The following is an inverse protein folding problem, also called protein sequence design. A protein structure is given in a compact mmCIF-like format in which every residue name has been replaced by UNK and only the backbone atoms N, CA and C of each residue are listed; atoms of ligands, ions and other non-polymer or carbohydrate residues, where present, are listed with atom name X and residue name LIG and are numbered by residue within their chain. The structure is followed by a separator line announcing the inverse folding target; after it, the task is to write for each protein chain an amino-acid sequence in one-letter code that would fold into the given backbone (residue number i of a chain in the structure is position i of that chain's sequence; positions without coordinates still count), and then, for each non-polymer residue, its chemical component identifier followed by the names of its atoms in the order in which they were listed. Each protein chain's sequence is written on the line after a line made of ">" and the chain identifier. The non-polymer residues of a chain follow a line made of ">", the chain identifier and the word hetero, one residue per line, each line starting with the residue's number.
data_IF_151107349351
#
_entry.id   IF_151107349351
#
_cell.length_a   1.000
_cell.length_b   1.000
_cell.length_c   1.000
_cell.angle_alpha   90.00
_cell.angle_beta   90.00
_cell.angle_gamma   90.00
#
_symmetry.space_group_name_H-M   'P 1'
#
loop_
_entity.id
_entity.type
_entity.pdbx_description
1 polymer ?
#
# COMPACT_ATOMS: atom_id res chain seq x y z
N UNK A 1 -15.37 13.69 5.82
CA UNK A 1 -14.37 14.31 4.43
C UNK A 1 -15.40 14.70 3.18
N UNK A 2 -15.39 16.18 3.07
CA UNK A 2 -15.99 16.65 1.36
C UNK A 2 -15.45 16.35 0.18
N UNK A 3 -16.29 16.33 -0.74
CA UNK A 3 -14.83 16.07 -1.68
C UNK A 3 -14.63 16.82 -2.30
N UNK A 4 -14.33 18.14 -2.11
CA UNK A 4 -13.26 18.99 -2.11
C UNK A 4 -11.79 18.84 -1.85
N UNK A 5 -12.01 18.64 -0.28
CA UNK A 5 -11.11 17.87 0.56
C UNK A 5 -10.08 16.56 -0.01
N UNK A 6 -10.94 15.48 -0.48
CA UNK A 6 -10.01 14.55 -1.18
C UNK A 6 -9.70 15.02 -2.12
N UNK A 7 -9.93 15.73 -2.85
CA UNK A 7 -9.61 16.20 -4.27
C UNK A 7 -7.92 17.19 -4.01
N UNK A 8 -8.14 18.16 -2.92
CA UNK A 8 -6.95 18.49 -2.02
C UNK A 8 -5.74 17.77 -1.98
N UNK A 9 -6.21 17.20 -0.81
CA UNK A 9 -4.97 15.90 -0.59
C UNK A 9 -4.55 14.86 -1.92
N UNK A 10 -5.66 14.42 -2.75
CA UNK A 10 -5.27 13.83 -4.01
C UNK A 10 -4.02 14.51 -5.12
N UNK A 11 -4.29 16.25 -4.72
CA UNK A 11 -3.18 17.04 -5.80
C UNK A 11 -2.31 17.06 -4.81
N UNK A 12 -2.79 17.41 -3.69
CA UNK A 12 -0.95 17.69 -2.43
C UNK A 12 0.37 16.23 -2.62
N UNK A 13 -0.88 15.22 -2.73
CA UNK A 13 0.50 13.95 -2.79
C UNK A 13 0.73 13.96 -4.16
N UNK A 14 0.28 13.98 -5.32
CA UNK A 14 0.51 14.51 -6.13
C UNK A 14 1.88 15.20 -6.71
N UNK A 15 1.16 16.91 -6.14
CA UNK A 15 2.17 17.67 -6.33
C UNK A 15 3.29 17.27 -5.49
N UNK A 16 3.36 17.22 -4.53
CA UNK A 16 4.75 16.52 -3.48
C UNK A 16 5.62 15.31 -4.28
N UNK A 17 4.83 14.57 -4.72
CA UNK A 17 5.61 13.69 -5.10
C UNK A 17 6.64 13.68 -6.51
N UNK A 18 5.93 14.74 -6.65
CA UNK A 18 6.45 14.97 -8.61
C UNK A 18 7.34 16.40 -8.35
N UNK A 19 7.60 16.60 -6.86
CA UNK A 19 8.87 17.27 -6.57
C UNK A 19 10.05 16.68 -6.17
N UNK A 20 9.56 15.74 -4.97
CA UNK A 20 10.65 15.22 -4.24
C UNK A 20 10.82 13.60 -4.68
N UNK A 21 10.22 12.86 -5.40
CA UNK A 21 10.51 11.45 -6.11
C UNK A 21 11.38 11.43 -7.31
N UNK A 22 12.75 11.11 -6.74
CA UNK A 22 14.04 10.87 -8.28
C UNK A 22 13.82 9.89 -8.80
N UNK A 23 12.60 8.99 -9.06
CA UNK A 23 12.69 8.01 -9.41
C UNK A 23 11.89 7.38 -10.64
N UNK A 24 11.09 8.87 -11.24
CA UNK A 24 10.21 9.09 -12.25
C UNK A 24 10.72 8.49 -13.51
N UNK A 25 12.20 8.84 -14.00
CA UNK A 25 12.61 7.98 -15.12
C UNK A 25 12.94 6.44 -15.28
N UNK A 26 13.24 6.16 -14.01
CA UNK A 26 13.64 4.59 -14.11
C UNK A 26 12.21 4.07 -13.93
N UNK A 27 10.92 4.35 -13.12
CA UNK A 27 9.82 3.66 -12.92
C UNK A 27 8.91 3.89 -14.30
N UNK A 28 9.09 4.62 -15.13
CA UNK A 28 8.55 5.27 -16.61
C UNK A 28 6.94 5.36 -16.30
N UNK A 29 6.62 6.10 -14.84
CA UNK A 29 5.27 6.29 -14.81
C UNK A 29 4.86 7.55 -15.33
N UNK A 30 3.85 7.84 -15.73
CA UNK A 30 3.06 9.10 -16.38
C UNK A 30 2.30 9.12 -15.31
N UNK A 31 2.78 9.94 -14.36
CA UNK A 31 2.71 10.70 -13.01
C UNK A 31 0.96 11.46 -12.80
N UNK A 32 1.32 12.21 -14.22
CA UNK A 32 -0.11 13.30 -14.79
C UNK A 32 -1.36 12.37 -14.68
N UNK A 33 -1.10 11.06 -15.81
CA UNK A 33 -2.25 10.55 -15.84
C UNK A 33 -2.47 9.54 -15.35
N UNK A 34 -1.71 9.32 -14.40
CA UNK A 34 -2.15 8.40 -12.67
C UNK A 34 -2.66 9.43 -12.24
N UNK A 35 -2.49 10.78 -11.83
CA UNK A 35 -3.47 11.62 -11.25
C UNK A 35 -4.54 11.86 -11.72
N UNK A 36 -4.78 11.32 -12.99
CA UNK A 36 -5.94 12.00 -14.12
C UNK A 36 -7.28 10.95 -13.81
N UNK A 37 -6.14 9.49 -13.66
CA UNK A 37 -6.86 8.21 -13.39
C UNK A 37 -8.11 8.39 -12.31
N UNK A 38 -6.81 8.85 -11.14
CA UNK A 38 -7.33 8.48 -9.70
C UNK A 38 -8.19 9.60 -9.03
N UNK A 39 -8.31 10.34 -9.61
CA UNK A 39 -9.27 11.79 -9.68
C UNK A 39 -10.51 11.37 -9.63
N UNK A 40 -11.01 10.94 -10.40
CA UNK A 40 -12.69 10.62 -10.76
C UNK A 40 -12.94 9.36 -9.30
N UNK A 41 -11.95 8.49 -9.12
CA UNK A 41 -11.88 7.24 -8.21
C UNK A 41 -12.53 7.85 -6.64
N UNK A 42 -11.11 8.71 -6.23
CA UNK A 42 -11.49 9.74 -4.96
C UNK A 42 -12.33 10.66 -4.47
N UNK A 43 -12.99 10.99 -5.67
CA UNK A 43 -14.02 11.64 -5.74
C UNK A 43 -15.66 11.00 -5.61
N UNK A 44 -15.29 9.83 -5.89
CA UNK A 44 -16.65 8.83 -5.62
C UNK A 44 -16.59 7.81 -4.79
N UNK A 45 -15.45 8.04 -4.04
CA UNK A 45 -15.28 6.83 -2.61
C UNK A 45 -16.65 6.99 -1.80
N UNK A 46 -16.88 5.46 -1.29
CA UNK A 46 -18.45 5.49 -1.22
C UNK A 46 -17.87 6.07 0.62
N UNK A 47 -16.97 5.50 1.45
CA UNK A 47 -16.38 5.50 2.45
C UNK A 47 -15.21 6.40 2.78
N UNK A 48 -14.53 6.88 3.96
CA UNK A 48 -13.74 7.02 4.06
C UNK A 48 -12.41 6.15 4.31
N UNK A 49 -12.63 4.63 4.20
CA UNK A 49 -11.99 3.63 3.90
C UNK A 49 -11.47 3.19 2.58
N UNK A 50 -12.77 3.15 2.07
CA UNK A 50 -12.50 3.38 0.83
C UNK A 50 -11.08 4.36 -0.29
N UNK A 51 -11.35 5.91 0.46
CA UNK A 51 -10.89 6.74 -0.36
C UNK A 51 -9.91 7.07 0.43
N UNK A 52 -9.22 6.46 1.65
CA UNK A 52 -7.80 6.11 2.01
C UNK A 52 -7.48 4.99 1.58
N UNK A 53 -7.63 3.86 0.84
CA UNK A 53 -6.90 2.33 -0.29
C UNK A 53 -6.76 3.66 -1.05
N UNK A 54 -7.54 4.34 -1.92
CA UNK A 54 -7.21 4.64 -3.25
C UNK A 54 -6.44 5.59 -2.90
N UNK A 55 -6.03 6.22 -2.30
CA UNK A 55 -4.38 7.34 -1.88
C UNK A 55 -3.53 6.15 -1.75
N UNK A 56 -3.24 4.66 -0.78
CA UNK A 56 -2.17 3.86 -1.07
C UNK A 56 -2.06 3.45 -2.25
N UNK A 57 -3.00 2.65 -2.85
CA UNK A 57 -3.24 2.64 -4.52
C UNK A 57 -2.46 3.60 -5.26
N UNK A 58 -2.64 4.79 -5.61
CA UNK A 58 -2.28 5.84 -5.87
C UNK A 58 -0.52 5.65 -5.42
N UNK A 59 0.27 6.18 -4.15
CA UNK A 59 1.23 6.19 -3.68
C UNK A 59 1.83 4.83 -4.21
N UNK A 60 1.11 3.80 -3.85
CA UNK A 60 2.05 2.43 -4.26
C UNK A 60 2.32 2.43 -6.18
N UNK A 61 2.10 3.07 -6.83
CA UNK A 61 2.49 2.97 -8.63
C UNK A 61 3.91 3.97 -8.21
N UNK A 62 3.77 4.47 -7.49
CA UNK A 62 6.02 4.83 -7.57
C UNK A 62 6.57 3.89 -7.53
N UNK A 63 6.25 2.16 -7.22
CA UNK A 63 6.92 1.50 -6.82
C UNK A 63 8.05 1.18 -5.95
N UNK A 64 7.88 2.13 -4.95
CA UNK A 64 9.13 2.49 -4.16
C UNK A 64 8.85 2.00 -2.90
N UNK A 65 9.48 0.95 -2.25
CA UNK A 65 9.31 0.63 -0.75
C UNK A 65 9.76 1.16 0.68
N UNK A 66 10.10 2.78 0.12
CA UNK A 66 10.08 3.70 1.11
C UNK A 66 9.37 4.94 1.18
N UNK A 67 8.16 5.36 -0.05
CA UNK A 67 7.50 5.72 -0.27
C UNK A 67 5.88 5.40 0.06
N UNK A 68 5.24 5.68 0.91
CA UNK A 68 4.26 5.04 1.14
C UNK A 68 3.22 5.79 1.53
N UNK A 69 1.76 5.30 1.65
CA UNK A 69 0.73 6.45 2.41
C UNK A 69 0.61 5.69 3.28
N UNK A 70 0.41 6.84 4.70
CA UNK A 70 -0.16 6.26 6.22
C UNK A 70 -1.71 6.80 6.26
N UNK A 71 -2.80 5.93 6.15
CA UNK A 71 -3.67 6.41 6.83
C UNK A 71 -3.85 7.07 8.13
N UNK A 72 -4.95 7.30 8.68
CA UNK A 72 -5.24 8.33 9.75
C UNK A 72 -5.15 6.82 11.03
N UNK A 73 -4.51 6.68 11.90
CA UNK A 73 -4.47 5.71 12.99
C UNK A 73 -5.54 4.91 13.57
N UNK A 74 -6.49 5.71 13.40
CA UNK A 74 -7.59 4.96 13.46
C UNK A 74 -8.61 3.83 12.64
N UNK A 75 -8.24 4.21 11.27
CA UNK A 75 -8.08 3.91 10.40
C UNK A 75 -6.98 2.39 10.44
N UNK A 76 -6.17 2.40 10.32
CA UNK A 76 -4.83 1.38 10.52
C UNK A 76 -5.24 0.65 12.09
N UNK A 77 -5.83 1.07 13.06
CA UNK A 77 -6.48 0.86 13.98
C UNK A 77 -7.42 -0.71 13.96
N UNK A 78 -8.57 -0.14 12.88
CA UNK A 78 -9.71 -1.40 12.22
C UNK A 78 -9.26 -1.71 11.82
N UNK A 79 -8.00 -2.20 10.57
CA UNK A 79 -7.43 -2.97 9.92
C UNK A 79 -6.44 -4.34 10.41
N UNK A 80 -6.44 -3.62 12.02
CA UNK A 80 -5.53 -4.93 12.62
C UNK A 80 -4.44 -5.61 12.15
N UNK A 81 -3.45 -6.00 12.76
CA UNK A 81 -2.14 -6.33 12.55
C UNK A 81 -1.42 -7.81 12.40
N UNK A 82 -1.01 -8.15 11.87
CA UNK A 82 -1.15 -9.48 11.43
C UNK A 82 -0.09 -9.79 12.69
N UNK A 83 -0.50 -11.16 12.95
CA UNK A 83 0.28 -11.83 14.37
C UNK A 83 1.45 -12.25 14.54
N UNK A 84 2.06 -12.07 12.75
CA UNK A 84 3.48 -12.76 12.80
C UNK A 84 4.11 -11.57 11.91
N UNK A 85 5.47 -11.92 11.44
CA UNK A 85 6.51 -10.99 10.60
C UNK A 85 6.99 -11.99 9.64
N UNK A 86 7.64 -11.49 7.93
CA UNK A 86 7.76 -11.92 7.06
C UNK A 86 9.28 -11.72 6.98
N UNK A 87 9.83 -12.75 6.53
CA UNK A 87 11.23 -12.47 6.29
C UNK A 87 11.83 -13.31 4.90
N UNK A 88 12.17 -12.51 3.55
CA UNK A 88 12.49 -13.12 2.92
C UNK A 88 14.07 -13.83 2.83
N UNK A 89 14.14 -15.48 2.72
CA UNK A 89 14.94 -16.06 2.90
C UNK A 89 15.34 -17.26 1.77
N UNK A 90 16.50 -17.74 1.14
CA UNK A 90 16.81 -18.17 -0.10
C UNK A 90 15.66 -18.62 -1.22
N UNK A 91 14.76 -17.14 -1.58
CA UNK A 91 13.75 -17.17 -2.66
C UNK A 91 12.28 -17.77 -1.92
N UNK A 92 12.21 -17.57 -0.75
CA UNK A 92 10.99 -18.16 -0.02
C UNK A 92 10.33 -17.03 0.70
N UNK A 93 9.49 -16.42 1.31
CA UNK A 93 9.01 -15.82 2.46
C UNK A 93 8.60 -16.64 3.83
N UNK A 94 8.94 -16.55 4.95
CA UNK A 94 9.54 -17.42 6.08
C UNK A 94 8.71 -16.51 7.07
N UNK A 95 8.14 -16.97 7.99
CA UNK A 95 7.66 -16.20 9.26
C UNK A 95 8.99 -16.18 10.52
N UNK A 96 9.68 -15.20 10.27
CA UNK A 96 10.62 -14.81 11.85
C UNK A 96 10.12 -14.54 12.88
N UNK A 97 9.22 -13.83 13.02
CA UNK A 97 8.52 -13.37 14.36
C UNK A 97 6.80 -13.33 14.72
N UNK A 98 6.41 -13.94 15.53
CA UNK A 98 4.63 -14.03 15.78
C UNK A 98 5.02 -13.12 17.14
N UNK A 99 3.45 -12.88 17.22
CA UNK A 99 3.01 -12.41 19.08
C UNK A 99 2.81 -13.83 19.79
N UNK A 100 2.94 -13.32 21.20
CA UNK A 100 2.72 -14.41 22.42
C UNK A 100 1.67 -15.45 21.71
N UNK A 101 1.59 -16.97 21.93
CA UNK A 101 0.66 -17.96 21.75
C UNK A 101 0.84 -18.28 20.11
N UNK A 102 1.18 -17.75 19.19
CA UNK A 102 1.16 -18.38 17.63
C UNK A 102 2.70 -19.23 17.79
N UNK A 103 3.60 -19.07 18.41
CA UNK A 103 5.10 -19.71 18.59
C UNK A 103 5.39 -20.85 17.02
N UNK A 104 4.13 -21.68 17.12
CA UNK A 104 4.14 -22.97 16.08
C UNK A 104 4.22 -22.57 14.85
N UNK A 105 4.37 -20.81 14.47
CA UNK A 105 4.17 -20.49 13.09
C UNK A 105 5.83 -20.39 12.62
N UNK A 106 6.45 -19.82 13.82
CA UNK A 106 8.04 -19.90 13.22
C UNK A 106 8.47 -20.43 12.51
N UNK A 107 9.38 -20.14 11.40
CA UNK A 107 10.07 -20.86 10.22
C UNK A 107 8.55 -21.47 9.28
N UNK A 108 7.78 -21.52 9.37
CA UNK A 108 6.36 -21.67 8.64
C UNK A 108 6.66 -20.65 7.03
N UNK A 109 6.58 -21.39 5.89
CA UNK A 109 6.62 -20.46 4.62
C UNK A 109 5.11 -19.90 4.32
N UNK A 110 4.80 -18.55 3.81
CA UNK A 110 3.99 -17.91 3.41
C UNK A 110 4.27 -19.15 1.75
N UNK A 111 2.94 -20.01 1.68
CA UNK A 111 2.08 -19.99 0.36
C UNK A 111 1.30 -19.58 -0.56
N UNK A 112 0.59 -19.20 0.24
CA UNK A 112 -0.38 -18.23 -0.51
C UNK A 112 -1.15 -17.26 0.29
N UNK A 113 -1.51 -16.22 0.18
CA UNK A 113 -2.15 -14.81 0.27
C UNK A 113 -3.88 -14.98 -0.68
N UNK A 114 -4.65 -15.13 0.18
CA UNK A 114 -5.80 -15.96 0.04
C UNK A 114 -6.22 -17.14 -1.34
N UNK A 115 -6.32 -16.50 -2.42
CA UNK A 115 -6.20 -17.68 -3.64
C UNK A 115 -5.09 -17.37 -4.50
N UNK A 116 -4.26 -16.34 -3.92
CA UNK A 116 -2.84 -16.15 -5.18
C UNK A 116 -2.16 -17.36 -4.47
N UNK A 117 -0.72 -17.78 -5.41
CA UNK A 117 0.71 -18.02 -5.02
C UNK A 117 1.01 -16.63 -3.88
N UNK A 118 1.85 -16.71 -2.72
CA UNK A 118 1.91 -15.69 -2.19
C UNK A 118 3.06 -14.55 -2.99
N UNK A 119 4.19 -15.15 -3.64
CA UNK A 119 5.57 -14.21 -4.34
C UNK A 119 4.05 -13.55 -5.24
N UNK A 120 3.13 -13.82 -6.13
CA UNK A 120 2.44 -13.20 -7.20
C UNK A 120 1.69 -12.25 -6.31
N UNK A 121 1.21 -12.48 -4.97
CA UNK A 121 0.07 -11.33 -4.60
C UNK A 121 0.97 -10.21 -3.98
N UNK A 122 2.29 -10.43 -3.42
CA UNK A 122 3.20 -9.35 -2.70
C UNK A 122 3.81 -8.97 -4.40
N UNK A 123 4.34 -9.24 -5.62
CA UNK A 123 4.23 -8.53 -6.66
C UNK A 123 3.59 -7.47 -6.48
N UNK A 124 2.84 -6.98 -6.64
CA UNK A 124 2.25 -5.37 -6.86
C UNK A 124 2.18 -4.49 -5.55
N UNK A 125 3.08 -4.90 -4.50
CA UNK A 125 3.30 -3.90 -3.57
C UNK A 125 4.39 -3.41 -3.64
#
# INVERSE_FOLDING_TARGET
>A
MNTIDRIADLSQIWKQAAQVFPYFDQNRIDWDQAYADYLPKVMAAQSERAYHLLLAEFMNLLGDGHTDYQPPRALQDENGYLPFTLRYVGGEYCVDAVTTGQERFLGARALRLNSAPFAEAIAWV
#
